data_IF_693843417887
#
_entry.id   IF_693843417887
#
_cell.length_a   1.000
_cell.length_b   1.000
_cell.length_c   1.000
_cell.angle_alpha   90.00
_cell.angle_beta   90.00
_cell.angle_gamma   90.00
#
_symmetry.space_group_name_H-M   'P 1'
#
loop_
_entity.id
_entity.type
_entity.pdbx_description
1 polymer ?
#
# COMPACT_ATOMS: atom_id res chain seq x y z
N UNK A 1 -3.34 1.32 -8.62
CA UNK A 1 -1.59 1.55 -8.55
C UNK A 1 -1.04 0.09 -8.84
N UNK A 2 0.54 0.45 -8.99
CA UNK A 2 1.46 -0.79 -9.36
C UNK A 2 0.99 -1.75 -10.21
N UNK A 3 1.71 -1.42 -11.58
CA UNK A 3 1.88 -2.01 -12.12
C UNK A 3 2.64 -3.58 -11.94
N UNK A 4 1.96 -4.71 -11.87
CA UNK A 4 2.52 -6.46 -11.99
C UNK A 4 3.90 -5.99 -13.03
N UNK A 5 5.06 -6.63 -11.59
CA UNK A 5 5.81 -6.73 -12.36
C UNK A 5 6.59 -7.97 -12.63
N UNK A 6 7.04 -8.74 -13.49
CA UNK A 6 7.33 -10.72 -13.62
C UNK A 6 8.75 -10.27 -12.68
N UNK A 7 9.13 -11.26 -12.47
CA UNK A 7 9.98 -11.75 -11.69
C UNK A 7 11.36 -11.24 -12.67
N UNK A 8 12.56 -10.48 -12.08
CA UNK A 8 12.98 -9.66 -12.75
C UNK A 8 14.67 -9.72 -12.20
N UNK A 9 15.99 -10.20 -12.60
CA UNK A 9 17.08 -10.30 -12.12
C UNK A 9 17.60 -9.06 -12.72
N UNK A 10 17.64 -7.71 -12.13
CA UNK A 10 18.34 -6.74 -12.11
C UNK A 10 19.95 -6.83 -13.00
N UNK A 11 20.30 -6.68 -14.05
CA UNK A 11 21.79 -6.57 -14.18
C UNK A 11 22.61 -5.28 -13.90
N UNK A 12 24.03 -5.05 -13.91
CA UNK A 12 24.66 -3.70 -13.56
C UNK A 12 24.47 -3.18 -14.98
N UNK A 13 23.91 -3.82 -15.72
CA UNK A 13 23.58 -2.51 -16.74
C UNK A 13 21.59 -1.80 -16.46
N UNK A 14 21.22 -2.93 -16.25
CA UNK A 14 19.89 -2.13 -15.86
C UNK A 14 20.05 -1.54 -14.91
N UNK A 15 20.95 -1.41 -13.77
CA UNK A 15 20.87 -0.18 -12.19
C UNK A 15 21.77 0.91 -13.29
N UNK A 16 22.61 1.36 -14.37
CA UNK A 16 23.24 1.90 -15.29
C UNK A 16 22.27 2.45 -15.55
N UNK A 17 21.19 2.14 -16.59
CA UNK A 17 19.97 2.45 -17.31
C UNK A 17 19.25 3.51 -16.62
N UNK A 18 18.67 2.76 -15.01
CA UNK A 18 17.80 3.16 -14.05
C UNK A 18 18.38 4.60 -13.73
N UNK A 19 19.81 4.27 -13.34
CA UNK A 19 20.05 5.69 -12.85
C UNK A 19 19.97 6.77 -13.73
N UNK A 20 20.48 6.72 -15.03
CA UNK A 20 20.04 7.71 -16.01
C UNK A 20 18.64 8.31 -16.23
N UNK A 21 17.64 6.95 -16.13
CA UNK A 21 16.39 7.66 -16.89
C UNK A 21 16.14 8.46 -15.54
N UNK A 22 16.39 8.03 -14.24
CA UNK A 22 15.96 8.77 -13.06
C UNK A 22 16.32 10.39 -12.94
N UNK A 23 18.15 10.72 -13.20
CA UNK A 23 18.15 11.63 -13.40
C UNK A 23 17.57 12.34 -14.78
N UNK A 24 17.09 12.16 -15.95
CA UNK A 24 16.92 12.41 -16.46
C UNK A 24 15.13 13.37 -16.34
N UNK A 25 14.11 11.76 -15.66
CA UNK A 25 13.14 12.38 -15.04
C UNK A 25 13.33 13.72 -14.26
N UNK A 26 14.10 13.72 -12.96
CA UNK A 26 14.27 14.52 -12.19
C UNK A 26 15.22 16.24 -13.07
N UNK A 27 15.54 16.26 -13.97
CA UNK A 27 15.74 17.27 -14.59
C UNK A 27 14.81 17.82 -15.59
N UNK A 28 13.97 16.71 -16.27
CA UNK A 28 12.72 17.24 -16.74
C UNK A 28 11.91 17.84 -15.73
N UNK A 29 11.39 17.02 -14.60
CA UNK A 29 10.95 17.67 -13.21
C UNK A 29 11.20 19.19 -13.04
N UNK A 30 12.41 19.37 -12.80
CA UNK A 30 12.88 20.59 -11.88
C UNK A 30 12.89 21.50 -13.54
N UNK A 31 13.23 21.29 -14.87
CA UNK A 31 12.59 21.93 -15.30
C UNK A 31 10.84 22.63 -15.41
N UNK A 32 9.97 21.61 -15.74
CA UNK A 32 8.49 21.78 -15.03
C UNK A 32 8.22 22.99 -14.46
N UNK A 33 8.93 22.57 -12.71
CA UNK A 33 8.92 23.52 -11.63
C UNK A 33 9.64 24.78 -11.94
N UNK A 34 10.55 25.13 -12.65
CA UNK A 34 11.18 26.35 -12.77
C UNK A 34 10.25 27.55 -13.81
N UNK A 35 9.73 26.30 -14.88
CA UNK A 35 8.81 26.78 -15.75
C UNK A 35 7.66 27.47 -15.57
N UNK A 36 7.19 26.41 -14.07
CA UNK A 36 5.47 27.06 -13.93
C UNK A 36 4.69 26.04 -14.49
N UNK A 37 4.68 24.47 -15.85
CA UNK A 37 4.41 24.48 -16.50
C UNK A 37 3.30 23.23 -16.41
N UNK A 38 3.10 23.18 -15.14
CA UNK A 38 1.35 22.58 -14.23
C UNK A 38 0.27 22.96 -14.23
N UNK A 39 -0.59 22.34 -14.62
CA UNK A 39 -2.14 23.01 -14.93
C UNK A 39 -2.40 23.43 -13.03
N UNK A 40 -2.72 24.81 -12.99
CA UNK A 40 -3.37 25.15 -12.37
C UNK A 40 -5.07 25.33 -11.82
N UNK A 41 -5.58 25.64 -12.96
CA UNK A 41 -7.07 26.22 -13.22
C UNK A 41 -8.07 25.47 -13.06
N UNK A 42 -7.76 23.84 -12.72
CA UNK A 42 -8.39 23.07 -12.64
C UNK A 42 -7.89 21.97 -11.71
N UNK A 43 -7.65 22.14 -10.27
CA UNK A 43 -7.33 21.71 -9.24
C UNK A 43 -8.08 20.32 -8.81
N UNK A 44 -7.48 19.16 -9.46
CA UNK A 44 -7.86 17.60 -9.41
C UNK A 44 -7.36 17.04 -7.28
N UNK A 45 -8.09 16.70 -7.35
CA UNK A 45 -7.87 15.71 -5.79
C UNK A 45 -7.95 14.63 -6.18
N UNK A 46 -7.71 13.46 -5.44
CA UNK A 46 -7.64 12.37 -5.38
C UNK A 46 -7.57 11.78 -3.78
N UNK A 47 -8.05 10.44 -3.64
CA UNK A 47 -7.89 10.09 -2.12
C UNK A 47 -7.51 8.59 -2.28
N UNK A 48 -6.38 7.89 -1.68
CA UNK A 48 -6.22 6.69 -1.36
C UNK A 48 -6.44 6.60 0.05
N UNK A 49 -6.85 4.79 0.58
CA UNK A 49 -7.14 4.74 1.56
C UNK A 49 -6.47 3.27 2.03
N UNK A 50 -5.96 3.21 2.90
CA UNK A 50 -5.40 1.53 3.30
C UNK A 50 -6.23 0.77 4.74
N UNK A 51 -6.15 -0.24 4.62
CA UNK A 51 -7.23 -0.72 5.78
C UNK A 51 -6.58 -1.96 5.77
N UNK A 52 -6.61 -2.54 7.41
CA UNK A 52 -6.58 -4.13 7.59
C UNK A 52 -7.98 -4.52 7.57
N UNK A 53 -7.49 -5.98 7.39
CA UNK A 53 -8.69 -7.18 7.19
C UNK A 53 -8.21 -7.98 8.68
N UNK A 54 -9.60 -7.92 9.07
CA UNK A 54 -9.34 -9.25 10.52
C UNK A 54 -10.56 -10.13 10.37
N UNK A 55 -10.37 -10.83 11.59
CA UNK A 55 -11.04 -12.22 11.63
C UNK A 55 -12.23 -11.55 12.48
N UNK A 56 -13.53 -12.24 13.04
CA UNK A 56 -14.62 -12.02 14.35
C UNK A 56 -13.76 -12.25 15.23
N UNK A 57 -12.70 -11.90 15.68
CA UNK A 57 -11.97 -12.24 16.76
C UNK A 57 -11.13 -10.84 16.72
N UNK A 58 -10.68 -10.05 15.90
CA UNK A 58 -10.09 -8.84 15.70
C UNK A 58 -8.46 -9.17 15.52
N UNK A 59 -8.07 -10.15 14.79
CA UNK A 59 -7.28 -10.67 14.56
C UNK A 59 -6.84 -10.68 13.13
N UNK A 60 -5.19 -10.47 12.65
CA UNK A 60 -5.18 -9.94 11.52
C UNK A 60 -5.63 -11.27 10.19
N UNK A 61 -6.40 -10.79 9.32
CA UNK A 61 -7.14 -11.95 8.24
C UNK A 61 -6.07 -11.84 7.42
N UNK A 62 -5.20 -12.60 7.06
CA UNK A 62 -4.91 -12.88 5.45
C UNK A 62 -5.38 -13.59 3.96
N UNK A 63 -6.36 -12.51 4.09
CA UNK A 63 -7.37 -12.96 2.82
C UNK A 63 -7.43 -11.52 1.77
N UNK A 64 -6.42 -10.74 1.61
CA UNK A 64 -6.72 -9.24 0.80
C UNK A 64 -6.72 -10.03 -1.11
N UNK A 65 -6.56 -11.43 -1.36
CA UNK A 65 -7.19 -11.80 -2.58
C UNK A 65 -8.65 -12.06 -2.57
N UNK A 66 -8.94 -13.15 -1.63
CA UNK A 66 -10.61 -13.75 -1.55
C UNK A 66 -11.26 -12.31 -1.25
N UNK A 67 -11.16 -11.38 -0.72
CA UNK A 67 -12.12 -10.43 -0.59
C UNK A 67 -11.64 -9.39 -1.87
N UNK A 68 -10.59 -9.10 -2.59
CA UNK A 68 -10.48 -8.03 -3.65
C UNK A 68 -11.32 -9.08 -4.85
N UNK A 69 -11.54 -10.28 -4.73
CA UNK A 69 -12.31 -11.02 -5.74
C UNK A 69 -13.45 -10.91 -5.02
N UNK A 70 -14.27 -11.05 -3.99
CA UNK A 70 -15.32 -10.91 -3.51
C UNK A 70 -15.83 -9.12 -3.69
N UNK A 71 -15.07 -8.37 -3.55
CA UNK A 71 -15.36 -7.17 -4.08
C UNK A 71 -15.26 -6.79 -5.41
N UNK A 72 -14.46 -7.10 -6.15
CA UNK A 72 -14.90 -7.29 -7.80
C UNK A 72 -14.92 -5.85 -8.13
N UNK A 73 -14.06 -4.84 -7.89
CA UNK A 73 -13.98 -3.03 -8.35
C UNK A 73 -12.32 -3.00 -8.20
N UNK A 74 -12.01 -2.43 -9.70
CA UNK A 74 -10.67 -2.36 -9.94
C UNK A 74 -10.05 -0.78 -9.37
N UNK A 75 -11.07 0.11 -8.33
CA UNK A 75 -10.20 0.85 -7.59
C UNK A 75 -9.65 0.59 -6.13
N UNK A 76 -9.63 -1.27 -6.03
CA UNK A 76 -9.01 -2.00 -5.02
C UNK A 76 -7.77 -2.71 -5.35
N UNK A 77 -7.22 -2.41 -4.32
CA UNK A 77 -5.92 -3.44 -4.69
C UNK A 77 -5.45 -4.17 -3.37
N UNK A 78 -4.36 -5.04 -4.06
CA UNK A 78 -3.50 -5.64 -2.63
C UNK A 78 -2.55 -4.29 -2.49
N UNK A 79 -2.10 -4.36 -1.39
CA UNK A 79 -1.55 -3.93 -0.21
C UNK A 79 -0.06 -4.67 0.26
N UNK A 80 0.83 -4.37 0.41
CA UNK A 80 2.35 -5.40 1.20
C UNK A 80 1.50 -6.35 1.44
N UNK A 81 0.81 -6.31 2.98
CA UNK A 81 0.49 -7.27 3.75
C UNK A 81 -0.63 -8.18 3.35
N UNK A 82 -0.69 -9.47 2.83
CA UNK A 82 -1.99 -10.09 2.96
C UNK A 82 -3.52 -9.75 4.16
N UNK A 83 -2.93 -8.77 4.96
CA UNK A 83 -3.86 -8.28 5.97
C UNK A 83 -4.44 -7.09 5.27
N UNK A 84 -4.08 -6.65 4.53
CA UNK A 84 -4.09 -4.75 3.68
C UNK A 84 -4.60 -5.31 2.72
N UNK A 85 -5.34 -4.03 2.42
CA UNK A 85 -5.90 -3.86 0.98
C UNK A 85 -6.13 -2.14 1.06
N UNK A 86 -6.07 -1.59 -0.17
CA UNK A 86 -6.28 -0.26 -0.58
C UNK A 86 -7.39 0.09 -1.76
N UNK A 87 -7.95 0.70 -1.75
CA UNK A 87 -8.47 1.87 -2.39
C UNK A 87 -8.22 3.51 -3.06
N UNK A 88 -8.24 3.41 -4.05
CA UNK A 88 -8.00 4.11 -5.05
C UNK A 88 -9.16 5.26 -5.03
N UNK A 89 -9.41 6.42 -4.58
CA UNK A 89 -10.69 6.66 -5.58
C UNK A 89 -10.16 8.21 -6.88
N UNK A 90 -10.81 7.77 -7.24
CA UNK A 90 -10.37 8.37 -9.16
C UNK A 90 -10.50 9.89 -8.54
N UNK A 91 -9.32 10.50 -9.28
CA UNK A 91 -9.15 12.31 -9.19
C UNK A 91 -10.49 12.87 -9.20
N UNK A 92 -10.86 13.91 -9.06
CA UNK A 92 -11.80 15.02 -9.71
C UNK A 92 -11.85 16.48 -9.27
N UNK A 93 -12.65 16.87 -9.85
CA UNK A 93 -11.96 18.96 -9.12
C UNK A 93 -12.19 18.79 -7.88
N UNK A 94 -11.27 19.54 -7.70
CA UNK A 94 -11.53 19.97 -5.83
C UNK A 94 -12.96 20.69 -5.27
N UNK A 95 -13.41 21.50 -6.25
CA UNK A 95 -14.52 22.23 -5.93
C UNK A 95 -16.19 21.23 -6.49
N UNK A 96 -15.72 20.05 -6.78
CA UNK A 96 -17.21 19.59 -7.54
C UNK A 96 -17.54 18.60 -6.35
N UNK A 97 -18.77 19.10 -6.52
CA UNK A 97 -19.56 18.18 -5.44
C UNK A 97 -19.84 18.42 -3.76
N UNK A 98 -18.49 18.95 -3.29
CA UNK A 98 -18.64 19.84 -1.94
C UNK A 98 -18.10 18.30 -1.43
N UNK A 99 -17.77 19.07 -0.13
CA UNK A 99 -17.39 17.99 1.00
C UNK A 99 -18.32 16.61 1.08
N UNK A 100 -19.81 16.95 1.65
CA UNK A 100 -20.49 16.15 1.41
C UNK A 100 -21.15 14.54 0.08
N UNK A 101 -21.02 14.97 -0.98
CA UNK A 101 -20.00 14.30 -1.82
C UNK A 101 -18.96 13.38 -2.07
N UNK A 102 -17.89 14.03 -1.41
CA UNK A 102 -16.88 12.78 -0.94
C UNK A 102 -16.90 12.27 0.11
N UNK A 103 -17.31 12.41 1.21
CA UNK A 103 -18.24 11.11 2.04
C UNK A 103 -18.97 10.25 1.75
N UNK A 104 -19.85 10.85 0.72
CA UNK A 104 -21.02 9.89 0.46
C UNK A 104 -20.05 9.12 -0.49
N UNK A 105 -19.51 8.90 -1.25
CA UNK A 105 -18.27 8.04 -2.44
C UNK A 105 -17.52 7.06 -1.64
N UNK A 106 -17.28 7.52 -0.71
CA UNK A 106 -15.78 7.18 -0.14
C UNK A 106 -16.94 6.18 0.98
N UNK A 107 -18.13 6.39 1.48
CA UNK A 107 -18.80 5.81 2.44
C UNK A 107 -19.36 4.38 1.59
N UNK A 108 -19.68 4.60 0.12
CA UNK A 108 -20.66 3.55 -0.09
C UNK A 108 -19.56 2.74 -0.86
N UNK A 109 -17.99 3.45 -1.44
CA UNK A 109 -16.77 2.27 -1.70
C UNK A 109 -17.12 1.18 -0.51
N UNK A 110 -16.51 2.13 0.91
CA UNK A 110 -15.76 1.08 1.98
C UNK A 110 -16.86 0.28 2.54
N UNK A 111 -18.62 0.63 2.55
CA UNK A 111 -20.01 -0.61 2.76
C UNK A 111 -19.67 -1.11 1.78
N UNK A 112 -20.02 -1.34 0.81
CA UNK A 112 -19.53 -2.16 -0.12
C UNK A 112 -18.69 -3.55 -0.12
N UNK A 113 -17.68 -2.92 0.44
CA UNK A 113 -16.55 -3.40 0.65
C UNK A 113 -16.11 -4.59 1.67
N UNK A 114 -16.92 -4.19 2.63
CA UNK A 114 -17.08 -4.40 3.72
C UNK A 114 -18.53 -5.88 4.00
N UNK A 115 -18.90 -5.17 2.81
CA UNK A 115 -20.33 -6.52 2.62
C UNK A 115 -20.19 -7.37 1.81
N UNK A 116 -19.08 -7.37 1.04
CA UNK A 116 -17.85 -8.24 0.18
C UNK A 116 -17.05 -9.08 0.90
N UNK A 117 -16.11 -8.63 1.84
CA UNK A 117 -15.35 -9.07 2.82
C UNK A 117 -15.54 -10.23 3.84
N UNK A 118 -17.04 -9.85 4.27
CA UNK A 118 -17.84 -10.50 5.34
C UNK A 118 -17.95 -11.64 4.59
N UNK A 119 -18.27 -11.77 3.57
CA UNK A 119 -18.63 -12.90 2.61
C UNK A 119 -17.66 -14.12 2.75
N UNK A 120 -16.33 -13.91 3.10
CA UNK A 120 -15.75 -14.46 2.94
C UNK A 120 -14.64 -14.47 4.12
N UNK A 121 -15.35 -13.97 5.18
CA UNK A 121 -15.24 -14.09 6.61
C UNK A 121 -13.56 -13.18 7.20
N UNK A 122 -13.68 -11.82 6.44
CA UNK A 122 -13.00 -10.91 6.56
C UNK A 122 -13.67 -9.72 7.05
N UNK A 123 -13.03 -8.65 7.91
CA UNK A 123 -14.19 -7.29 7.89
C UNK A 123 -12.87 -6.04 7.93
N UNK A 124 -13.06 -4.64 7.08
CA UNK A 124 -12.35 -4.27 7.34
C UNK A 124 -12.28 -3.23 8.83
N UNK A 125 -10.62 -2.49 8.60
CA UNK A 125 -11.12 -1.66 9.66
C UNK A 125 -10.15 -1.21 9.24
N UNK A 126 -10.51 0.38 9.56
CA UNK A 126 -9.55 1.53 9.50
C UNK A 126 -8.73 2.03 10.35
N UNK A 127 -7.62 1.62 11.10
CA UNK A 127 -6.43 1.91 12.09
C UNK A 127 -5.14 1.94 11.34
N UNK A 128 -4.27 2.69 11.75
CA UNK A 128 -2.94 3.07 11.66
C UNK A 128 -2.13 2.15 11.77
N UNK A 129 -2.57 0.95 13.02
CA UNK A 129 -1.72 0.14 13.30
C UNK A 129 -2.71 -0.93 14.56
N UNK A 130 -2.63 -2.35 13.38
CA UNK A 130 -3.59 -3.12 13.89
C UNK A 130 -2.90 -3.61 15.79
N UNK A 131 -3.71 -3.36 17.06
CA UNK A 131 -3.13 -3.47 17.98
C UNK A 131 -3.20 -4.94 18.28
N UNK A 132 -4.09 -6.01 17.09
CA UNK A 132 -3.76 -7.42 17.71
C UNK A 132 -2.63 -7.54 17.31
N UNK A 133 -2.15 -7.58 16.00
CA UNK A 133 -0.90 -7.69 15.09
C UNK A 133 0.26 -7.89 16.02
N UNK A 134 1.11 -9.53 16.00
CA UNK A 134 1.99 -10.04 16.94
C UNK A 134 3.07 -10.37 15.36
N UNK A 135 4.23 -10.35 16.22
CA UNK A 135 5.73 -10.76 15.64
C UNK A 135 5.08 -12.32 14.15
N UNK A 136 4.07 -13.01 14.74
CA UNK A 136 4.05 -14.29 14.38
C UNK A 136 3.26 -13.96 13.18
N UNK A 137 2.88 -12.66 12.88
CA UNK A 137 1.51 -12.34 12.03
C UNK A 137 2.37 -11.71 10.41
N UNK A 138 3.96 -11.22 10.71
CA UNK A 138 4.34 -10.54 9.58
C UNK A 138 6.10 -11.72 9.05
N UNK A 139 6.30 -11.67 8.26
CA UNK A 139 7.00 -13.07 7.82
C UNK A 139 6.52 -13.09 6.23
N UNK A 140 7.52 -13.69 5.68
CA UNK A 140 7.42 -14.17 4.29
C UNK A 140 5.54 -14.51 3.95
N UNK A 141 5.45 -15.27 4.61
CA UNK A 141 3.87 -15.81 4.41
C UNK A 141 2.69 -14.82 4.41
N UNK A 142 3.13 -13.45 4.81
CA UNK A 142 2.36 -12.92 5.47
C UNK A 142 2.59 -12.02 4.12
N UNK A 143 2.83 -12.03 3.44
CA UNK A 143 3.96 -10.85 2.07
C UNK A 143 2.87 -10.86 0.69
N UNK A 144 2.13 -10.27 0.51
CA UNK A 144 0.70 -10.84 -0.03
C UNK A 144 1.52 -11.08 -1.95
N UNK A 145 0.86 -11.95 -2.59
CA UNK A 145 0.89 -12.90 -3.82
C UNK A 145 1.14 -12.52 -4.74
N UNK A 146 1.08 -11.01 -4.85
CA UNK A 146 1.71 -10.27 -6.37
C UNK A 146 3.20 -10.05 -6.53
N UNK A 147 3.67 -10.44 -7.41
CA UNK A 147 5.34 -11.20 -7.24
C UNK A 147 6.51 -9.39 -7.34
N UNK A 148 5.74 -8.43 -7.00
CA UNK A 148 6.17 -7.00 -7.04
C UNK A 148 6.96 -7.01 -5.44
N UNK A 149 6.22 -7.52 -4.53
CA UNK A 149 6.31 -7.11 -3.20
C UNK A 149 7.27 -8.32 -3.11
N UNK A 150 7.49 -9.67 -3.37
CA UNK A 150 8.82 -10.49 -3.27
C UNK A 150 10.13 -9.63 -4.04
N UNK A 151 10.08 -9.29 -5.55
CA UNK A 151 10.97 -8.93 -5.41
C UNK A 151 11.66 -7.92 -4.95
N UNK A 152 10.80 -6.66 -4.50
CA UNK A 152 11.01 -5.65 -3.84
C UNK A 152 11.68 -6.02 -2.31
N UNK A 153 10.92 -7.32 -1.79
CA UNK A 153 11.40 -7.55 -0.67
C UNK A 153 13.03 -7.60 -0.86
N UNK A 154 13.61 -9.17 -2.20
CA UNK A 154 14.96 -9.40 -2.34
C UNK A 154 15.59 -7.98 -2.61
N UNK A 155 14.95 -7.21 -3.08
CA UNK A 155 16.29 -6.01 -3.80
C UNK A 155 16.44 -5.11 -2.39
N UNK A 156 15.00 -5.55 -1.59
CA UNK A 156 15.41 -4.37 -0.35
C UNK A 156 16.94 -4.94 0.90
N UNK A 157 16.67 -6.16 0.86
CA UNK A 157 17.58 -7.27 1.76
C UNK A 157 18.96 -7.52 0.88
N UNK A 158 19.07 -7.29 -0.12
CA UNK A 158 20.12 -7.58 -1.47
C UNK A 158 21.40 -6.47 -1.25
N UNK A 159 20.34 -5.38 -0.92
CA UNK A 159 21.01 -3.85 -0.80
C UNK A 159 21.55 -3.49 0.46
N UNK A 160 20.59 -4.04 1.31
CA UNK A 160 21.03 -3.82 3.23
C UNK A 160 22.36 -4.72 3.64
N UNK A 161 22.29 -6.18 3.17
CA UNK A 161 22.98 -7.36 3.53
C UNK A 161 22.60 -8.06 4.91
N UNK A 162 22.05 -7.51 5.55
CA UNK A 162 21.79 -7.67 6.84
C UNK A 162 20.25 -7.63 7.34
N UNK A 163 19.86 -7.92 8.60
CA UNK A 163 18.50 -8.39 8.41
C UNK A 163 17.59 -6.46 8.85
N UNK A 164 16.56 -6.16 9.02
CA UNK A 164 15.88 -5.15 9.41
C UNK A 164 16.06 -4.79 10.74
N UNK A 165 16.68 -4.43 11.58
CA UNK A 165 16.82 -3.97 12.82
C UNK A 165 15.33 -2.99 13.37
N UNK A 166 14.19 -3.27 14.47
CA UNK A 166 13.35 -2.19 14.22
C UNK A 166 13.43 -1.71 15.56
N UNK A 167 13.09 -0.83 16.31
CA UNK A 167 13.23 -0.05 17.42
C UNK A 167 12.33 0.61 17.56
N UNK A 168 11.29 0.99 18.27
CA UNK A 168 9.86 1.88 18.49
C UNK A 168 10.21 1.88 20.10
N UNK A 169 10.83 3.31 20.65
CA UNK A 169 10.18 3.93 21.61
C UNK A 169 9.21 4.74 22.12
N UNK A 170 8.45 4.14 22.99
CA UNK A 170 6.95 4.46 23.18
C UNK A 170 6.68 4.07 24.96
N UNK A 171 5.79 3.97 25.44
CA UNK A 171 5.17 3.34 26.77
C UNK A 171 5.79 2.47 26.83
N UNK A 172 5.51 1.33 26.43
CA UNK A 172 6.31 0.54 25.56
C UNK A 172 7.45 0.24 24.69
N UNK A 173 8.49 -0.45 24.65
CA UNK A 173 9.49 -0.64 23.75
C UNK A 173 9.70 -1.60 23.36
N UNK A 174 9.59 -1.49 21.82
CA UNK A 174 9.59 -2.67 20.52
C UNK A 174 11.76 -2.62 20.55
N UNK A 175 12.09 -3.96 20.32
CA UNK A 175 13.37 -4.23 19.29
C UNK A 175 13.01 -5.49 19.23
N UNK A 176 13.22 -5.31 18.10
CA UNK A 176 13.26 -7.04 17.33
C UNK A 176 14.27 -6.95 15.88
N UNK A 177 14.32 -7.81 15.12
CA UNK A 177 14.67 -8.16 13.64
C UNK A 177 13.52 -8.58 13.19
N UNK A 178 13.86 -8.14 11.50
CA UNK A 178 12.91 -8.86 10.63
C UNK A 178 13.57 -9.39 9.22
N UNK A 179 13.56 -10.19 8.78
CA UNK A 179 14.23 -11.17 7.62
C UNK A 179 13.14 -11.08 6.41
N UNK A 180 12.07 -9.93 6.12
CA UNK A 180 11.45 -9.62 5.45
C UNK A 180 10.66 -8.40 5.74
N UNK A 181 10.46 -7.61 4.69
CA UNK A 181 9.57 -6.15 4.82
C UNK A 181 8.27 -5.94 5.11
N UNK A 182 7.76 -7.24 5.31
CA UNK A 182 6.26 -6.97 5.76
C UNK A 182 6.34 -6.59 6.89
N UNK A 183 6.70 -6.33 8.31
CA UNK A 183 6.30 -5.61 9.54
C UNK A 183 6.22 -4.05 9.21
N UNK A 184 6.41 -3.68 7.46
CA UNK A 184 6.00 -2.31 7.31
C UNK A 184 4.66 -2.44 6.76
N UNK A 185 3.50 -3.82 6.71
CA UNK A 185 2.56 -3.57 6.61
C UNK A 185 1.65 -3.18 7.91
N UNK A 186 2.33 -3.38 8.60
CA UNK A 186 1.54 -3.20 10.28
C UNK A 186 0.92 -1.75 10.01
N UNK A 187 1.42 -0.86 9.39
CA UNK A 187 0.74 0.76 9.25
C UNK A 187 0.21 0.52 8.15
N UNK A 188 -0.95 1.51 7.78
CA UNK A 188 -2.09 2.13 7.26
C UNK A 188 -1.95 3.71 6.99
N UNK A 189 -2.00 4.44 5.69
CA UNK A 189 -2.60 5.94 5.98
C UNK A 189 -3.60 5.98 4.68
N UNK A 190 -3.76 7.52 5.10
CA UNK A 190 -5.03 8.21 4.19
C UNK A 190 -4.36 9.11 3.33
#
# INVERSE_FOLDING_TARGET
MGRDVPALVFTREDRRRYRIKMQECLDAFAQMLRESRFETERPQVGLEIELNLVDDRGEPAMRNSDALEAIADPAWSTELGRFNLEINIPPRQLTAGGPDAWETEIRAALNHAEDRAASVGAHLIMVGTLPTLRQSDVGEAALSENPRYRLLNDQVFAARGEDLHIEVDGVDRLRTYADTITPEAACTST
#
